data_IF_741163550329
#
_entry.id   IF_741163550329
#
_cell.length_a   1.000
_cell.length_b   1.000
_cell.length_c   1.000
_cell.angle_alpha   90.00
_cell.angle_beta   90.00
_cell.angle_gamma   90.00
#
_symmetry.space_group_name_H-M   'P 1'
#
loop_
_entity.id
_entity.type
_entity.pdbx_description
1 polymer ?
#
# COMPACT_ATOMS: atom_id res chain seq x y z
N UNK A 1 -13.55 -1.05 5.82
CA UNK A 1 -11.47 -0.78 5.98
C UNK A 1 -11.26 -0.69 7.10
N UNK A 2 -11.57 0.28 8.15
CA UNK A 2 -10.76 0.81 9.32
C UNK A 2 -11.66 0.39 10.25
N UNK A 3 -12.93 0.17 10.15
CA UNK A 3 -14.01 -0.35 11.35
C UNK A 3 -13.27 -1.17 12.40
N UNK A 4 -12.43 -2.24 11.76
CA UNK A 4 -12.07 -3.69 12.09
C UNK A 4 -11.26 -2.72 13.70
N UNK A 5 -9.99 -1.90 13.15
CA UNK A 5 -9.40 -1.57 14.22
C UNK A 5 -9.80 -0.81 15.13
N UNK A 6 -10.95 0.20 14.64
CA UNK A 6 -11.55 1.31 15.95
C UNK A 6 -12.62 0.03 17.15
N UNK A 7 -12.90 -0.76 16.64
CA UNK A 7 -13.62 -1.90 17.17
C UNK A 7 -12.93 -2.88 17.88
N UNK A 8 -12.04 -3.32 17.73
CA UNK A 8 -10.84 -3.87 18.41
C UNK A 8 -9.86 -2.57 19.15
N UNK A 9 -9.72 -1.58 19.14
CA UNK A 9 -9.13 -0.66 19.92
C UNK A 9 -10.62 -0.35 21.48
N UNK A 10 -11.58 0.21 20.75
CA UNK A 10 -12.37 -0.20 22.16
C UNK A 10 -12.21 -1.21 23.02
N UNK A 11 -12.20 -2.76 22.61
CA UNK A 11 -12.48 -3.72 23.28
C UNK A 11 -11.12 -4.02 23.80
N UNK A 12 -10.10 -3.89 23.30
CA UNK A 12 -8.81 -4.01 23.76
C UNK A 12 -7.51 -3.26 23.63
N UNK A 13 -7.78 -1.74 24.23
CA UNK A 13 -7.35 -0.98 23.96
C UNK A 13 -5.75 -0.74 24.52
N UNK A 14 -5.07 -1.85 25.43
CA UNK A 14 -4.33 -2.15 26.03
C UNK A 14 -3.27 -2.66 25.15
N UNK A 15 -3.35 -3.24 23.87
CA UNK A 15 -2.70 -4.25 22.38
C UNK A 15 -1.88 -3.05 22.55
N UNK A 16 -1.11 -3.57 21.96
CA UNK A 16 0.00 -2.82 21.25
C UNK A 16 -0.18 -2.94 19.49
N UNK A 17 -0.12 -1.65 19.08
CA UNK A 17 -0.48 -1.33 17.72
C UNK A 17 0.50 -1.01 16.59
N UNK A 18 1.19 -0.36 17.41
CA UNK A 18 2.83 0.24 16.84
C UNK A 18 3.75 -0.22 17.87
N UNK A 19 5.33 -0.82 17.19
CA UNK A 19 6.46 -0.99 17.85
C UNK A 19 7.34 -0.54 17.06
N UNK A 20 8.54 -0.52 17.63
CA UNK A 20 9.90 0.17 17.32
C UNK A 20 10.79 1.11 17.70
N UNK A 21 11.99 1.43 17.55
CA UNK A 21 13.04 2.56 17.98
C UNK A 21 12.50 3.72 18.71
N UNK A 22 12.34 3.86 20.13
CA UNK A 22 11.52 4.68 21.20
C UNK A 22 9.98 4.46 20.67
N UNK A 23 9.61 4.07 20.15
CA UNK A 23 7.81 4.25 19.77
C UNK A 23 6.89 3.09 19.93
N UNK A 24 6.56 2.92 21.44
CA UNK A 24 5.23 1.90 21.73
C UNK A 24 4.32 2.34 21.82
N UNK A 25 2.89 2.59 20.73
CA UNK A 25 1.60 2.92 20.94
C UNK A 25 1.27 1.78 21.14
N UNK A 26 -0.41 1.80 21.73
CA UNK A 26 -1.23 0.87 22.04
C UNK A 26 -2.37 1.04 21.36
N UNK A 27 -3.49 0.10 20.72
CA UNK A 27 -4.28 0.55 20.23
C UNK A 27 -5.87 1.65 20.69
N UNK A 28 -5.25 1.50 21.84
CA UNK A 28 -6.32 3.08 22.24
C UNK A 28 -5.73 4.07 22.26
N UNK A 29 -4.23 4.40 22.64
CA UNK A 29 -4.16 5.64 21.73
C UNK A 29 -3.63 6.10 20.79
N UNK A 30 -3.29 5.00 19.40
CA UNK A 30 -3.66 5.14 17.89
C UNK A 30 -5.05 5.75 17.79
N UNK A 31 -6.13 4.67 17.82
CA UNK A 31 -7.74 5.07 18.32
C UNK A 31 -7.88 6.65 18.64
N UNK A 32 -7.16 7.02 19.51
CA UNK A 32 -7.74 8.02 20.37
C UNK A 32 -6.91 9.11 19.77
N UNK A 33 -5.96 9.52 19.03
CA UNK A 33 -5.09 10.39 18.47
C UNK A 33 -5.63 10.60 17.09
N UNK A 34 -5.96 9.40 16.59
CA UNK A 34 -7.14 9.42 15.28
C UNK A 34 -8.13 10.17 15.37
N UNK A 35 -8.86 10.01 16.71
CA UNK A 35 -10.31 10.39 16.60
C UNK A 35 -9.95 11.95 16.76
N UNK A 36 -8.86 12.74 17.76
CA UNK A 36 -8.61 13.51 17.36
C UNK A 36 -8.33 14.51 16.21
N UNK A 37 -7.58 13.71 15.22
CA UNK A 37 -7.54 14.65 13.78
C UNK A 37 -8.61 14.70 13.43
N UNK A 38 -9.77 13.31 13.67
CA UNK A 38 -10.88 13.28 12.78
C UNK A 38 -11.72 14.19 13.51
N UNK A 39 -11.79 14.81 14.67
CA UNK A 39 -12.58 15.56 15.52
C UNK A 39 -11.95 17.50 14.87
N UNK A 40 -10.76 17.42 14.50
CA UNK A 40 -10.19 18.77 13.91
C UNK A 40 -10.63 18.71 12.60
N UNK A 41 -10.61 17.74 11.88
CA UNK A 41 -10.91 17.81 10.38
C UNK A 41 -12.58 18.33 10.14
N UNK A 42 -13.29 17.65 11.18
CA UNK A 42 -14.88 18.04 11.17
C UNK A 42 -15.04 19.05 11.51
N UNK A 43 -14.70 19.87 12.38
CA UNK A 43 -14.52 21.35 12.78
C UNK A 43 -13.89 22.38 11.31
N UNK A 44 -13.24 21.62 10.55
CA UNK A 44 -12.85 22.63 9.29
C UNK A 44 -13.64 22.54 8.00
N UNK A 45 -14.45 21.49 8.94
CA UNK A 45 -15.67 21.63 6.92
C UNK A 45 -15.22 20.14 6.79
N UNK A 46 -14.74 19.45 6.76
CA UNK A 46 -14.76 18.05 6.41
C UNK A 46 -15.81 17.59 6.27
N UNK A 47 -16.19 17.02 5.27
CA UNK A 47 -17.54 16.04 5.05
C UNK A 47 -17.30 14.84 4.43
N UNK A 48 -17.97 13.53 4.61
CA UNK A 48 -17.83 12.67 4.39
C UNK A 48 -17.99 12.14 3.03
N UNK A 49 -16.76 11.82 2.39
CA UNK A 49 -16.28 11.44 0.89
C UNK A 49 -15.35 12.45 0.15
N UNK A 50 -15.08 13.96 1.12
CA UNK A 50 -13.73 14.80 0.90
C UNK A 50 -12.87 14.12 0.98
N UNK A 51 -11.86 14.61 -0.05
CA UNK A 51 -10.42 14.33 -0.16
C UNK A 51 -9.31 15.06 1.15
N UNK A 52 -8.67 14.39 1.95
CA UNK A 52 -8.00 15.18 2.76
C UNK A 52 -6.30 14.36 2.39
N UNK A 53 -5.41 14.96 1.80
CA UNK A 53 -3.84 14.92 1.35
C UNK A 53 -3.09 14.84 2.98
N UNK A 54 -2.41 13.68 2.44
CA UNK A 54 -1.41 13.28 3.78
C UNK A 54 -0.30 13.23 3.14
N UNK A 55 0.74 14.26 3.74
CA UNK A 55 1.78 14.17 3.55
C UNK A 55 2.50 14.36 5.06
N UNK A 56 2.64 13.19 5.61
CA UNK A 56 3.17 13.45 6.49
C UNK A 56 4.87 12.15 6.48
N UNK A 57 5.65 12.27 7.14
CA UNK A 57 6.88 11.70 7.07
C UNK A 57 6.56 10.04 7.55
N UNK A 58 7.46 9.19 7.71
CA UNK A 58 7.07 7.99 7.93
C UNK A 58 7.17 7.55 9.38
N UNK A 59 5.86 7.68 10.25
CA UNK A 59 5.96 7.35 11.56
C UNK A 59 4.59 6.49 12.00
N UNK A 60 4.53 7.13 13.60
CA UNK A 60 3.10 6.81 14.27
C UNK A 60 2.20 7.86 14.05
N UNK A 61 2.86 9.27 13.12
CA UNK A 61 1.78 10.58 13.41
C UNK A 61 0.99 10.31 11.60
N UNK A 62 1.78 9.63 10.93
CA UNK A 62 1.31 9.21 9.74
C UNK A 62 0.25 8.45 9.38
N UNK A 63 0.31 6.96 10.52
CA UNK A 63 -1.02 6.11 10.66
C UNK A 63 -1.91 6.29 11.17
N UNK A 64 -1.48 8.10 12.41
CA UNK A 64 -2.71 8.93 13.55
C UNK A 64 -3.47 9.60 11.99
N UNK A 65 -2.70 10.35 11.02
CA UNK A 65 -2.94 11.04 9.89
C UNK A 65 -4.02 10.07 9.07
N UNK A 66 -3.60 8.85 8.66
CA UNK A 66 -4.41 7.81 7.80
C UNK A 66 -5.78 7.83 8.67
N UNK A 67 -5.89 6.94 9.44
CA UNK A 67 -6.84 6.43 10.61
C UNK A 67 -7.62 8.07 10.75
N UNK A 68 -7.33 9.10 11.11
CA UNK A 68 -7.98 9.94 11.46
C UNK A 68 -8.84 10.64 10.25
N UNK A 69 -8.20 10.72 9.07
CA UNK A 69 -9.52 11.17 7.69
C UNK A 69 -10.25 10.22 7.39
N UNK A 70 -10.06 8.42 7.91
CA UNK A 70 -10.98 7.37 7.54
C UNK A 70 -12.03 8.09 8.50
N UNK A 71 -11.48 8.25 9.88
CA UNK A 71 -12.66 8.05 10.57
C UNK A 71 -13.49 9.52 11.05
N UNK A 72 -12.98 10.27 9.81
CA UNK A 72 -13.98 11.60 9.48
C UNK A 72 -15.22 11.38 8.38
N UNK A 73 -14.47 10.03 8.17
CA UNK A 73 -15.79 9.80 6.79
C UNK A 73 -14.99 10.48 5.47
N UNK A 74 -14.07 10.69 5.25
CA UNK A 74 -13.09 11.34 4.17
C UNK A 74 -12.35 9.97 3.56
N UNK A 75 -11.77 10.31 2.62
CA UNK A 75 -10.95 9.31 1.56
C UNK A 75 -9.16 10.00 1.97
N UNK A 76 -8.43 9.20 2.32
CA UNK A 76 -7.03 9.75 2.74
C UNK A 76 -6.28 9.40 1.23
N UNK A 77 -5.63 11.05 0.73
CA UNK A 77 -4.87 11.33 -0.02
C UNK A 77 -3.48 10.89 -0.22
N UNK A 78 -2.16 9.77 0.03
CA UNK A 78 -0.69 10.09 0.65
C UNK A 78 -0.10 10.80 -0.91
N UNK A 79 0.85 11.40 -0.11
CA UNK A 79 1.74 12.18 -1.55
C UNK A 79 3.05 12.00 -0.18
N UNK A 80 3.82 11.14 -0.62
CA UNK A 80 5.00 11.23 -0.36
C UNK A 80 6.20 12.95 0.11
N UNK A 81 6.43 12.87 0.99
CA UNK A 81 7.35 13.90 1.37
C UNK A 81 8.56 13.90 0.68
N UNK A 82 9.12 13.29 0.21
CA UNK A 82 10.39 13.23 -0.83
C UNK A 82 10.09 13.77 -2.27
N UNK A 83 8.75 13.25 -2.80
CA UNK A 83 8.21 13.53 -4.04
C UNK A 83 8.67 14.99 -4.29
N UNK A 84 9.08 15.17 -6.00
CA UNK A 84 9.53 16.78 -6.24
C UNK A 84 7.87 17.72 -5.71
N UNK A 85 8.29 19.09 -5.25
CA UNK A 85 7.25 19.85 -5.15
C UNK A 85 6.26 20.19 -6.70
N UNK A 86 6.90 20.31 -7.51
CA UNK A 86 5.80 20.40 -8.81
C UNK A 86 5.25 18.85 -8.98
N UNK A 87 5.48 17.89 -8.74
CA UNK A 87 4.27 16.66 -8.34
C UNK A 87 3.53 16.71 -7.76
N UNK A 88 3.77 17.23 -6.74
CA UNK A 88 2.85 17.37 -4.91
C UNK A 88 1.41 18.05 -5.34
N UNK A 89 1.83 18.83 -6.02
CA UNK A 89 0.98 20.06 -6.58
C UNK A 89 -0.19 19.79 -7.66
N UNK A 90 0.65 19.20 -8.61
CA UNK A 90 -0.31 18.65 -9.83
C UNK A 90 -1.15 17.43 -8.68
N UNK A 91 -0.66 16.67 -7.87
CA UNK A 91 -1.47 15.67 -6.93
C UNK A 91 -2.29 16.64 -6.02
N UNK A 92 -1.90 17.26 -5.34
CA UNK A 92 -3.11 17.70 -4.36
C UNK A 92 -4.38 18.44 -5.64
N UNK A 93 -4.01 19.18 -6.59
CA UNK A 93 -5.12 19.50 -7.55
C UNK A 93 -5.86 19.25 -8.02
N UNK A 94 -5.17 17.87 -8.37
CA UNK A 94 -6.13 16.88 -9.27
C UNK A 94 -7.23 15.58 -8.58
N UNK A 95 -6.43 15.89 -7.27
CA UNK A 95 -7.34 15.10 -5.89
C UNK A 95 -8.34 16.46 -5.60
N UNK A 96 -7.89 17.53 -5.76
CA UNK A 96 -8.65 18.75 -5.31
C UNK A 96 -9.10 18.38 -3.94
N UNK A 97 -7.89 17.96 -3.34
CA UNK A 97 -7.97 18.77 -1.47
C UNK A 97 -7.85 20.17 -1.35
N UNK A 98 -9.15 20.01 -0.03
CA UNK A 98 -8.84 21.77 0.26
C UNK A 98 -7.60 21.32 1.85
N UNK A 99 -7.30 20.52 2.23
CA UNK A 99 -6.67 20.13 3.51
C UNK A 99 -5.93 19.51 3.34
N UNK A 100 -4.27 19.62 3.99
CA UNK A 100 -3.33 18.02 3.83
C UNK A 100 -2.45 18.40 4.93
N UNK A 101 -2.74 17.14 5.90
CA UNK A 101 -2.50 16.96 6.80
C UNK A 101 -0.82 16.71 6.30
N UNK A 102 -0.08 17.32 7.78
CA UNK A 102 1.22 17.53 7.70
C UNK A 102 2.37 17.02 8.94
N UNK A 103 3.18 16.05 8.95
CA UNK A 103 4.20 16.18 10.12
C UNK A 103 5.03 17.56 10.35
N UNK A 104 5.60 17.55 11.72
CA UNK A 104 6.37 18.50 12.07
C UNK A 104 6.82 19.17 11.38
N UNK A 105 7.12 20.62 10.81
CA UNK A 105 8.69 21.28 10.12
C UNK A 105 9.73 20.75 10.71
N UNK A 106 10.52 19.18 10.49
CA UNK A 106 11.44 19.02 10.70
C UNK A 106 12.60 19.52 8.86
N UNK A 107 13.62 19.95 9.46
CA UNK A 107 14.57 20.86 8.74
C UNK A 107 14.91 19.88 7.65
N UNK A 108 14.70 20.44 6.53
CA UNK A 108 14.98 19.90 5.30
C UNK A 108 16.41 19.12 5.35
N UNK A 109 16.29 17.96 4.70
CA UNK A 109 18.32 17.31 5.02
C UNK A 109 18.27 18.29 3.71
N UNK A 110 19.47 19.05 4.20
CA UNK A 110 20.50 19.79 2.83
C UNK A 110 20.81 18.84 1.82
N UNK A 111 20.34 18.87 0.69
CA UNK A 111 20.51 17.99 -0.24
C UNK A 111 21.89 18.83 -1.14
N UNK A 112 22.99 18.40 -0.51
CA UNK A 112 23.93 18.67 -1.37
C UNK A 112 24.37 17.97 -2.68
N UNK A 113 23.96 18.38 -3.43
CA UNK A 113 24.03 17.27 -4.91
C UNK A 113 25.40 16.44 -4.80
N UNK A 114 25.37 15.00 -4.68
CA UNK A 114 26.01 13.93 -5.01
C UNK A 114 26.15 13.47 -6.50
N UNK A 115 27.27 14.15 -6.84
CA UNK A 115 27.15 13.46 -8.99
C UNK A 115 27.75 12.14 -7.86
N UNK A 116 26.33 11.44 -8.52
CA UNK A 116 26.70 9.81 -8.62
C UNK A 116 25.58 9.53 -9.88
N UNK A 117 26.55 9.29 -10.92
CA UNK A 117 26.06 8.96 -12.45
C UNK A 117 25.58 7.29 -12.30
N UNK A 118 23.92 7.25 -11.87
CA UNK A 118 23.60 5.72 -12.81
C UNK A 118 22.57 6.20 -13.90
N UNK A 119 22.40 5.52 -14.53
CA UNK A 119 21.92 5.88 -16.02
C UNK A 119 20.00 5.76 -16.37
N UNK A 120 19.20 6.68 -15.91
CA UNK A 120 18.16 6.92 -16.59
C UNK A 120 18.02 7.89 -17.62
N UNK A 121 17.36 7.91 -18.61
CA UNK A 121 17.43 9.02 -19.96
C UNK A 121 16.62 9.99 -19.13
N UNK A 122 17.50 11.05 -18.97
CA UNK A 122 17.09 12.47 -18.54
C UNK A 122 16.23 12.90 -20.02
N UNK A 123 14.93 13.31 -19.32
CA UNK A 123 13.97 13.87 -20.35
C UNK A 123 14.73 15.44 -19.66
N UNK A 124 14.98 16.19 -20.89
CA UNK A 124 15.37 18.08 -20.52
C UNK A 124 14.75 18.54 -19.62
N UNK A 125 15.35 19.55 -18.35
CA UNK A 125 14.49 20.57 -17.58
C UNK A 125 14.11 21.40 -18.34
N UNK A 126 12.55 21.67 -18.43
CA UNK A 126 12.13 23.13 -18.62
C UNK A 126 12.03 23.62 -17.60
N UNK A 127 12.59 24.68 -17.45
CA UNK A 127 12.95 25.98 -16.68
C UNK A 127 11.44 26.46 -16.14
N UNK A 128 11.22 26.30 -14.61
CA UNK A 128 10.41 26.32 -13.90
C UNK A 128 10.93 26.78 -12.75
N UNK A 129 10.37 27.85 -11.82
CA UNK A 129 10.61 28.86 -10.66
C UNK A 129 11.07 27.78 -9.68
N UNK A 130 12.40 28.05 -8.98
CA UNK A 130 12.42 26.73 -7.88
C UNK A 130 11.11 27.70 -6.64
N UNK A 131 9.98 26.56 -6.06
CA UNK A 131 9.45 26.63 -5.55
C UNK A 131 9.80 26.05 -3.69
N UNK A 132 9.18 26.79 -2.76
CA UNK A 132 10.35 25.83 -1.43
C UNK A 132 9.88 24.49 -1.55
N UNK A 133 10.49 24.09 -0.55
CA UNK A 133 10.07 22.85 -0.35
C UNK A 133 8.99 22.45 0.31
N UNK A 134 8.61 23.57 1.31
CA UNK A 134 7.11 24.24 1.59
C UNK A 134 6.24 24.90 0.90
N UNK A 135 6.10 24.45 -0.50
CA UNK A 135 5.36 25.13 -1.30
C UNK A 135 3.80 24.20 -1.41
N UNK A 136 2.73 24.71 -1.21
CA UNK A 136 1.35 23.91 -1.57
C UNK A 136 0.67 25.39 -2.13
N UNK A 137 -0.50 24.55 -3.31
CA UNK A 137 -1.07 25.38 -4.08
C UNK A 137 -2.34 25.92 -3.04
N UNK A 138 -1.95 26.93 -3.58
CA UNK A 138 -3.10 28.55 -2.84
C UNK A 138 -4.33 28.15 -2.58
N UNK A 139 -5.06 28.05 -1.43
CA UNK A 139 -6.58 27.97 -1.13
C UNK A 139 -6.64 26.44 -0.27
N UNK A 140 -4.79 26.01 -0.24
CA UNK A 140 -5.01 24.26 0.86
C UNK A 140 -4.13 24.96 1.94
N UNK A 141 -5.34 24.47 2.99
CA UNK A 141 -4.86 24.75 4.22
C UNK A 141 -4.12 23.47 4.28
N UNK A 142 -2.88 23.83 5.60
CA UNK A 142 -2.14 22.88 6.16
C UNK A 142 -2.77 22.34 7.36
N UNK A 143 -2.43 21.71 8.07
CA UNK A 143 -3.03 20.97 9.46
C UNK A 143 -1.88 20.58 10.00
N UNK A 144 -0.72 20.48 10.94
CA UNK A 144 0.08 19.69 11.28
C UNK A 144 -0.79 18.72 12.20
N UNK A 145 -0.62 16.98 12.67
CA UNK A 145 -0.56 15.84 12.85
C UNK A 145 -0.61 16.08 14.55
N UNK A 146 0.45 17.02 14.78
CA UNK A 146 0.49 17.16 16.58
C UNK A 146 -0.16 18.32 17.23
N UNK A 147 -0.71 19.31 16.59
CA UNK A 147 -1.44 20.52 16.41
C UNK A 147 -3.14 20.46 15.67
N UNK A 148 -3.69 19.10 15.97
CA UNK A 148 -4.81 19.20 15.32
C UNK A 148 -5.82 18.81 17.07
N UNK A 149 -5.69 20.29 17.59
CA UNK A 149 -6.40 20.30 18.80
C UNK A 149 -7.86 20.50 19.07
N UNK A 150 -8.17 19.74 18.48
CA UNK A 150 -10.06 19.05 17.87
C UNK A 150 -10.53 18.76 19.03
N UNK A 151 -11.81 18.41 19.42
CA UNK A 151 -12.59 17.49 20.36
C UNK A 151 -12.74 16.53 19.74
N UNK A 152 -11.90 15.28 19.94
CA UNK A 152 -11.98 13.85 19.41
C UNK A 152 -13.19 13.54 19.24
N UNK A 153 -13.91 13.12 18.17
CA UNK A 153 -14.70 12.09 17.71
C UNK A 153 -15.36 11.09 18.64
N UNK A 154 -16.85 10.83 19.00
CA UNK A 154 -16.75 9.59 20.12
C UNK A 154 -16.87 8.37 19.10
N UNK A 155 -16.67 7.97 18.06
CA UNK A 155 -16.26 6.72 17.29
C UNK A 155 -15.93 7.58 15.76
N UNK A 156 -15.50 6.74 14.51
CA UNK A 156 -15.49 6.86 12.93
C UNK A 156 -16.79 7.15 12.74
N UNK A 157 -17.10 8.07 11.89
CA UNK A 157 -18.18 8.23 10.87
C UNK A 157 -18.68 6.82 9.97
N UNK A 158 -19.55 6.57 10.21
CA UNK A 158 -20.30 5.59 9.03
C UNK A 158 -20.23 6.30 7.91
N UNK A 159 -20.21 5.44 6.73
CA UNK A 159 -20.01 6.09 5.49
C UNK A 159 -20.58 4.66 4.76
N UNK A 160 -20.93 4.89 3.46
CA UNK A 160 -21.14 3.18 2.25
C UNK A 160 -19.93 2.96 1.68
N UNK A 161 -19.78 1.40 2.49
CA UNK A 161 -19.09 0.80 1.34
C UNK A 161 -18.27 0.70 0.53
N UNK A 162 -18.97 1.64 -0.29
CA UNK A 162 -18.69 1.45 -1.91
C UNK A 162 -18.05 2.69 -2.05
N UNK A 163 -17.97 3.74 -0.63
CA UNK A 163 -17.29 5.21 -0.60
C UNK A 163 -15.89 4.77 -1.07
N UNK A 164 -15.40 5.94 -1.22
CA UNK A 164 -13.86 5.87 -1.39
C UNK A 164 -12.81 6.27 -0.29
N UNK A 165 -12.26 5.12 -0.21
CA UNK A 165 -11.34 4.77 1.12
C UNK A 165 -9.64 6.03 0.63
N UNK A 166 -9.48 5.10 -0.42
CA UNK A 166 -8.23 6.17 -0.62
C UNK A 166 -8.16 6.38 -2.27
N UNK A 167 -7.16 7.81 -2.55
CA UNK A 167 -6.91 7.95 -3.96
C UNK A 167 -5.31 7.50 -3.84
N UNK A 168 -4.79 6.79 -4.76
CA UNK A 168 -3.26 6.43 -4.83
C UNK A 168 -2.99 6.95 -6.20
N UNK A 169 -1.99 8.17 -6.05
CA UNK A 169 -1.52 8.34 -7.51
C UNK A 169 -0.68 7.47 -8.28
N UNK A 170 -0.20 6.84 -9.23
CA UNK A 170 0.24 6.22 -10.20
C UNK A 170 0.90 6.88 -11.07
N UNK A 171 2.05 6.26 -12.04
CA UNK A 171 2.74 7.13 -12.95
C UNK A 171 1.74 6.89 -13.98
N UNK A 172 1.56 7.78 -14.85
CA UNK A 172 0.43 8.20 -15.87
C UNK A 172 1.46 8.53 -17.50
N UNK A 173 1.05 7.24 -18.58
CA UNK A 173 1.63 7.50 -19.49
C UNK A 173 2.10 8.44 -20.21
N UNK A 174 0.94 9.68 -20.19
CA UNK A 174 1.12 11.28 -20.13
C UNK A 174 2.20 11.71 -19.51
N UNK A 175 2.91 11.28 -18.24
CA UNK A 175 3.19 11.99 -17.98
C UNK A 175 3.13 12.86 -16.76
N UNK A 176 1.48 12.30 -16.88
CA UNK A 176 0.50 13.38 -15.32
C UNK A 176 0.20 11.80 -14.49
N UNK A 177 0.56 12.60 -13.03
CA UNK A 177 -0.14 11.65 -12.27
C UNK A 177 -1.51 10.69 -12.03
N UNK A 178 -2.11 9.78 -12.22
CA UNK A 178 -3.57 9.16 -12.19
C UNK A 178 -3.80 8.86 -10.57
N UNK A 179 -4.97 9.30 -10.29
CA UNK A 179 -5.49 9.57 -9.34
C UNK A 179 -6.26 7.69 -9.12
N UNK A 180 -6.19 6.50 -8.41
CA UNK A 180 -7.09 5.69 -8.71
C UNK A 180 -7.57 5.85 -7.66
N UNK A 181 -8.49 5.45 -7.36
CA UNK A 181 -10.24 5.92 -5.80
C UNK A 181 -10.65 4.39 -6.30
N UNK A 182 -10.27 4.14 -4.55
CA UNK A 182 -10.32 2.69 -4.49
C UNK A 182 -11.40 2.87 -3.75
N UNK A 183 -12.34 2.03 -3.42
CA UNK A 183 -13.30 1.68 -2.31
C UNK A 183 -12.97 1.25 -0.88
N UNK A 184 -14.12 1.44 -0.01
CA UNK A 184 -13.81 0.99 0.82
C UNK A 184 -14.17 -0.64 1.27
N UNK A 185 -14.80 -1.58 -0.14
CA UNK A 185 -15.58 -2.78 -0.02
C UNK A 185 -14.23 -3.48 -0.99
N UNK A 186 -13.97 -2.57 -1.55
CA UNK A 186 -13.05 -3.08 -2.93
C UNK A 186 -11.56 -3.19 -1.96
N UNK A 187 -10.85 -2.75 -1.21
CA UNK A 187 -9.77 -2.81 -0.08
C UNK A 187 -9.95 -3.60 0.29
N UNK A 188 -11.07 -3.78 1.47
CA UNK A 188 -11.49 -4.89 2.43
C UNK A 188 -11.73 -6.32 1.76
N UNK A 189 -12.09 -6.38 1.03
CA UNK A 189 -12.59 -7.85 0.44
C UNK A 189 -10.56 -8.69 0.00
N UNK A 190 -10.20 -7.52 -0.52
CA UNK A 190 -8.38 -8.02 -0.50
C UNK A 190 -8.08 -8.58 0.91
N UNK A 191 -8.35 -7.19 1.46
CA UNK A 191 -7.16 -7.71 3.24
C UNK A 191 -8.16 -8.96 4.00
N UNK A 192 -8.99 -9.21 3.85
CA UNK A 192 -9.73 -10.12 4.20
C UNK A 192 -9.54 -11.18 4.11
N UNK A 193 -9.64 -11.68 2.61
CA UNK A 193 -8.98 -12.99 1.95
C UNK A 193 -7.92 -13.24 2.24
N UNK A 194 -6.78 -12.51 2.28
CA UNK A 194 -5.33 -12.25 2.48
C UNK A 194 -5.03 -12.68 4.01
N UNK A 195 -5.55 -12.12 4.72
CA UNK A 195 -5.65 -12.78 6.32
C UNK A 195 -5.88 -14.05 6.38
N UNK A 196 -7.42 -14.38 6.04
CA UNK A 196 -8.30 -15.78 6.57
C UNK A 196 -7.23 -16.90 5.55
N UNK A 197 -6.46 -16.60 4.14
CA UNK A 197 -6.07 -17.70 3.31
C UNK A 197 -3.95 -17.52 4.31
N UNK A 198 -3.83 -16.72 4.82
CA UNK A 198 -2.69 -16.87 5.23
C UNK A 198 -2.22 -16.89 6.79
N UNK A 199 -3.67 -16.83 7.64
CA UNK A 199 -4.25 -17.22 9.00
C UNK A 199 -3.29 -15.93 9.89
N UNK A 200 -3.00 -14.45 9.08
CA UNK A 200 -2.89 -13.67 9.59
C UNK A 200 -3.75 -12.92 10.83
N UNK A 201 -3.31 -12.52 12.14
CA UNK A 201 -4.11 -12.51 13.16
C UNK A 201 -3.27 -11.54 14.28
N UNK A 202 -3.70 -12.04 15.65
CA UNK A 202 -3.25 -11.08 17.01
C UNK A 202 -1.86 -11.22 17.21
N UNK A 203 -1.50 -12.44 16.86
CA UNK A 203 0.15 -12.89 17.25
C UNK A 203 0.80 -12.56 16.15
N UNK A 204 0.66 -11.57 15.00
CA UNK A 204 1.91 -11.04 13.77
C UNK A 204 2.06 -9.98 13.99
N UNK A 205 3.16 -9.82 13.52
CA UNK A 205 3.58 -8.45 13.52
C UNK A 205 4.63 -8.10 11.86
N UNK A 206 4.33 -7.28 11.48
CA UNK A 206 5.10 -7.03 10.08
C UNK A 206 6.23 -5.72 10.24
N UNK A 207 7.06 -5.80 9.54
CA UNK A 207 8.25 -4.90 9.51
C UNK A 207 7.75 -3.56 8.16
N UNK A 208 6.64 -2.71 8.94
CA UNK A 208 6.49 -1.72 7.72
C UNK A 208 7.57 -0.61 6.63
N UNK A 209 7.70 -1.63 5.86
CA UNK A 209 8.92 -0.91 5.14
C UNK A 209 7.95 -0.34 3.93
N UNK A 210 6.60 -0.45 3.32
CA UNK A 210 5.78 0.32 2.40
C UNK A 210 5.53 1.41 2.21
N UNK A 211 6.40 2.41 1.36
CA UNK A 211 5.66 3.99 1.19
C UNK A 211 4.18 4.01 1.03
N UNK A 212 3.71 4.73 1.71
CA UNK A 212 2.06 5.44 2.29
C UNK A 212 1.27 5.58 0.61
N UNK A 213 2.34 5.70 -0.23
CA UNK A 213 1.85 5.96 -1.41
C UNK A 213 1.80 5.09 -2.50
N UNK A 214 2.47 4.08 -2.40
CA UNK A 214 2.34 2.92 -2.85
C UNK A 214 0.92 1.96 -2.07
N UNK A 215 0.06 1.09 -2.56
CA UNK A 215 -0.62 0.49 -2.23
C UNK A 215 -0.81 -0.93 -1.48
N UNK A 216 0.82 -1.30 -1.34
CA UNK A 216 1.39 -2.44 -0.75
C UNK A 216 1.23 -1.90 0.97
N UNK A 217 1.39 -0.86 1.10
CA UNK A 217 0.93 -0.02 2.68
C UNK A 217 -0.32 0.12 3.09
N UNK A 218 -1.23 -0.25 2.15
CA UNK A 218 -2.82 -0.41 2.44
C UNK A 218 -3.15 -1.85 3.38
N UNK A 219 -2.40 -2.89 3.03
CA UNK A 219 -2.08 -4.55 3.36
C UNK A 219 -1.47 -4.02 5.03
N UNK A 220 -0.34 -3.45 4.87
CA UNK A 220 0.48 -3.48 5.92
C UNK A 220 -0.40 -2.71 7.36
N UNK A 221 -0.96 -1.58 6.60
CA UNK A 221 -1.80 -1.28 8.11
C UNK A 221 -2.67 -1.65 8.07
N UNK A 222 -4.08 -1.59 7.54
CA UNK A 222 -5.33 -2.20 7.43
C UNK A 222 -5.46 -3.90 7.63
N UNK A 223 -4.50 -4.67 6.86
CA UNK A 223 -4.28 -6.09 6.91
C UNK A 223 -4.23 -6.41 8.69
N UNK A 224 -3.12 -5.88 8.86
CA UNK A 224 -2.22 -6.61 9.87
C UNK A 224 -3.16 -5.56 11.63
N UNK A 225 -3.86 -4.27 11.57
CA UNK A 225 -4.15 -3.66 12.58
C UNK A 225 -5.95 -3.95 12.87
N UNK A 226 -6.49 -4.36 11.44
CA UNK A 226 -7.91 -4.64 11.61
C UNK A 226 -7.68 -6.56 12.41
N UNK A 227 -6.46 -6.96 12.21
CA UNK A 227 -6.16 -8.76 12.40
C UNK A 227 -5.98 -8.57 13.90
N UNK A 228 -5.48 -7.78 14.67
CA UNK A 228 -5.35 -7.25 16.20
C UNK A 228 -3.33 -7.45 16.35
N UNK A 229 -2.81 -7.37 15.02
CA UNK A 229 -1.13 -7.45 14.56
C UNK A 229 -1.08 -6.10 15.29
N UNK A 230 0.61 -5.95 15.04
CA UNK A 230 1.49 -4.78 15.26
C UNK A 230 2.25 -4.50 14.12
N UNK A 231 2.52 -3.23 13.78
CA UNK A 231 3.21 -2.80 12.65
C UNK A 231 4.75 -2.47 13.56
N UNK A 232 5.76 -2.81 13.15
CA UNK A 232 6.95 -2.63 13.60
C UNK A 232 7.64 -1.24 12.32
N UNK A 233 7.71 -0.24 13.47
CA UNK A 233 8.03 0.92 12.20
C UNK A 233 9.31 1.28 12.05
N UNK A 234 9.83 1.84 10.73
CA UNK A 234 11.21 1.36 10.44
C UNK A 234 11.40 2.86 10.55
N UNK A 235 12.51 3.81 11.27
CA UNK A 235 13.11 5.17 10.33
C UNK A 235 13.60 5.44 9.15
N UNK A 236 13.08 6.74 8.86
CA UNK A 236 13.54 7.21 7.39
C UNK A 236 14.89 6.69 6.83
N UNK A 237 15.77 6.87 7.57
CA UNK A 237 16.84 7.03 7.54
C UNK A 237 17.18 5.25 6.92
N UNK A 238 16.75 4.60 7.92
CA UNK A 238 16.83 2.94 7.82
C UNK A 238 16.13 2.28 6.71
N UNK A 239 15.23 3.34 5.99
CA UNK A 239 14.38 2.69 5.09
C UNK A 239 15.37 1.78 3.99
N UNK A 240 16.57 1.75 3.48
CA UNK A 240 17.33 0.90 2.50
C UNK A 240 18.41 0.19 3.39
N UNK A 241 18.09 0.19 4.77
CA UNK A 241 19.29 -0.90 5.54
C UNK A 241 19.31 -1.81 6.26
N UNK A 242 19.26 -2.86 4.93
CA UNK A 242 18.64 -4.51 5.10
C UNK A 242 19.18 -5.14 6.56
N UNK A 243 20.86 -4.88 6.88
CA UNK A 243 21.33 -5.52 8.28
C UNK A 243 20.08 -4.77 9.49
N UNK A 244 19.74 -3.52 9.16
CA UNK A 244 18.83 -2.52 10.34
C UNK A 244 17.61 -2.89 10.55
N UNK A 245 17.00 -4.21 9.43
CA UNK A 245 15.69 -4.49 9.25
C UNK A 245 15.40 -6.06 9.60
N UNK A 246 17.23 -6.55 9.98
CA UNK A 246 17.31 -7.87 10.74
C UNK A 246 17.33 -7.63 11.85
N UNK A 247 17.96 -6.71 12.32
CA UNK A 247 17.96 -6.44 13.61
C UNK A 247 16.95 -6.07 14.50
N UNK A 248 15.84 -5.06 13.81
CA UNK A 248 14.17 -4.69 14.24
C UNK A 248 13.50 -6.19 14.16
N UNK A 249 13.72 -6.86 13.38
CA UNK A 249 12.62 -8.61 12.94
C UNK A 249 12.99 -8.86 14.33
N UNK A 250 14.52 -8.92 14.59
CA UNK A 250 14.56 -9.91 16.02
C UNK A 250 14.78 -9.25 16.80
N UNK A 251 14.30 -7.94 17.43
CA UNK A 251 14.49 -7.59 18.74
C UNK A 251 12.35 -7.44 18.82
N UNK A 252 11.76 -7.70 17.42
CA UNK A 252 10.14 -7.22 17.15
C UNK A 252 9.75 -8.54 17.28
N UNK A 253 10.46 -9.23 17.18
CA UNK A 253 9.57 -10.87 16.82
C UNK A 253 8.82 -10.64 15.89
N UNK A 254 9.26 -9.88 14.47
CA UNK A 254 8.16 -9.70 13.40
C UNK A 254 8.21 -11.30 12.47
N UNK A 255 6.78 -11.37 12.46
CA UNK A 255 6.30 -12.92 11.56
C UNK A 255 5.87 -12.78 10.25
N UNK A 256 5.54 -11.53 9.85
CA UNK A 256 5.06 -11.02 8.18
C UNK A 256 6.19 -10.13 8.08
N UNK A 257 6.28 -10.72 6.68
CA UNK A 257 7.12 -9.35 5.36
C UNK A 257 6.08 -9.14 4.30
N UNK A 258 6.28 -8.12 4.04
CA UNK A 258 5.25 -7.75 3.06
C UNK A 258 6.53 -6.70 1.72
N UNK A 259 6.74 -7.08 0.92
CA UNK A 259 7.76 -5.92 0.12
C UNK A 259 7.60 -6.30 -1.25
N UNK A 260 8.15 -5.50 -2.14
CA UNK A 260 8.57 -6.16 -3.44
C UNK A 260 10.06 -7.03 -3.05
N UNK A 261 10.24 -7.92 -4.44
CA UNK A 261 11.39 -9.12 -4.04
C UNK A 261 12.85 -8.99 -4.02
N UNK A 262 13.13 -7.26 -4.33
CA UNK A 262 14.08 -6.57 -4.67
C UNK A 262 14.65 -6.31 -2.80
N UNK A 263 13.71 -6.01 -2.30
CA UNK A 263 13.64 -5.76 -0.73
C UNK A 263 13.72 -7.16 0.11
N UNK A 264 12.87 -8.21 -0.38
CA UNK A 264 13.48 -9.44 0.36
C UNK A 264 14.53 -9.95 -0.23
N UNK A 265 15.35 -10.11 -0.95
CA UNK A 265 16.65 -10.13 -1.53
C UNK A 265 17.73 -9.66 -0.88
N UNK A 266 17.71 -8.20 -0.49
CA UNK A 266 18.37 -7.28 0.23
C UNK A 266 18.10 -7.94 1.80
N UNK A 267 17.07 -8.29 2.44
CA UNK A 267 16.68 -9.21 3.80
C UNK A 267 17.45 -10.59 3.96
N UNK A 268 17.30 -11.16 2.59
CA UNK A 268 18.30 -12.40 2.91
C UNK A 268 19.66 -12.59 2.67
N UNK A 269 20.15 -11.20 1.89
CA UNK A 269 21.62 -11.32 1.89
C UNK A 269 22.44 -10.86 3.46
N UNK A 270 21.38 -10.08 3.66
CA UNK A 270 21.61 -9.36 5.38
C UNK A 270 21.69 -10.51 6.35
N UNK A 271 20.56 -11.35 6.24
CA UNK A 271 20.54 -12.67 6.89
C UNK A 271 21.26 -13.34 6.70
N UNK A 272 22.12 -13.65 5.86
CA UNK A 272 23.35 -14.78 5.85
C UNK A 272 24.52 -13.69 6.70
N UNK A 273 24.45 -13.08 7.67
CA UNK A 273 25.88 -12.22 8.67
C UNK A 273 24.52 -12.22 9.44
N UNK A 274 23.55 -12.24 9.80
CA UNK A 274 22.85 -12.65 11.06
C UNK A 274 21.79 -13.21 11.64
N UNK A 275 22.82 -14.50 12.12
CA UNK A 275 21.63 -15.96 12.26
C UNK A 275 20.89 -15.70 13.56
N UNK A 276 19.62 -16.13 12.94
CA UNK A 276 18.40 -16.40 13.84
C UNK A 276 17.71 -15.20 14.01
N UNK A 277 17.83 -14.21 12.94
CA UNK A 277 17.17 -12.81 12.89
C UNK A 277 15.89 -13.06 12.03
N UNK A 278 15.65 -14.30 11.46
CA UNK A 278 14.38 -14.88 10.56
C UNK A 278 14.05 -15.42 11.45
N UNK A 279 14.29 -15.91 12.25
CA UNK A 279 13.81 -17.44 12.80
C UNK A 279 11.99 -17.28 13.64
N UNK A 280 11.82 -16.13 13.36
CA UNK A 280 10.58 -15.66 13.94
C UNK A 280 9.79 -15.44 12.28
N UNK A 281 9.83 -15.97 11.25
CA UNK A 281 9.45 -14.99 10.02
C UNK A 281 8.43 -16.34 9.83
N UNK A 282 7.21 -16.19 9.35
CA UNK A 282 6.61 -17.13 9.08
C UNK A 282 5.38 -17.27 7.88
N UNK A 283 5.74 -15.77 7.31
CA UNK A 283 5.05 -15.44 5.83
C UNK A 283 5.87 -14.14 5.29
N UNK A 284 6.13 -14.61 4.31
CA UNK A 284 6.98 -13.72 3.19
C UNK A 284 5.62 -13.47 1.82
N UNK A 285 5.23 -12.41 2.06
CA UNK A 285 4.61 -11.62 0.59
C UNK A 285 5.53 -10.96 0.44
N UNK A 286 5.67 -11.56 -1.29
CA UNK A 286 5.90 -10.16 -2.53
C UNK A 286 5.09 -9.90 -3.23
N UNK A 287 5.68 -9.09 -3.73
CA UNK A 287 4.46 -8.43 -5.10
C UNK A 287 5.16 -7.38 -5.74
N UNK A 288 4.31 -6.86 -6.61
CA UNK A 288 4.93 -5.24 -7.90
C UNK A 288 5.83 -5.51 -8.73
N UNK A 289 6.60 -6.82 -8.82
CA UNK A 289 7.39 -7.34 -9.95
C UNK A 289 7.87 -8.48 -9.98
N UNK A 290 8.74 -8.86 -10.54
CA UNK A 290 9.04 -10.18 -10.63
C UNK A 290 9.67 -11.08 -9.64
N UNK A 291 9.37 -11.81 -9.40
CA UNK A 291 10.01 -13.00 -8.58
C UNK A 291 10.65 -14.31 -8.84
N UNK A 292 11.98 -13.91 -8.34
CA UNK A 292 12.95 -14.65 -8.79
C UNK A 292 12.64 -16.09 -8.61
N UNK A 293 13.53 -17.27 -9.15
CA UNK A 293 13.22 -18.68 -8.72
C UNK A 293 13.99 -18.92 -7.41
N UNK A 294 15.15 -18.20 -7.42
CA UNK A 294 15.89 -18.73 -6.25
C UNK A 294 15.83 -18.23 -4.81
N UNK A 295 15.00 -17.11 -4.96
CA UNK A 295 13.95 -16.68 -3.52
C UNK A 295 13.86 -17.43 -2.69
N UNK A 296 12.69 -18.18 -2.96
CA UNK A 296 12.05 -19.32 -2.08
C UNK A 296 13.31 -20.38 -1.20
N UNK A 297 14.17 -20.89 -2.38
CA UNK A 297 15.04 -21.89 -1.06
C UNK A 297 15.58 -20.88 -0.19
N UNK A 298 16.13 -19.96 -0.74
CA UNK A 298 17.21 -18.90 0.12
C UNK A 298 16.69 -18.48 1.20
N UNK A 299 14.93 -18.17 1.01
CA UNK A 299 14.37 -18.19 2.19
C UNK A 299 13.74 -19.34 3.09
N UNK A 300 13.83 -20.79 2.60
CA UNK A 300 13.75 -21.62 3.04
C UNK A 300 15.52 -21.87 4.17
N UNK A 301 16.32 -21.57 3.66
CA UNK A 301 17.68 -21.91 4.11
C UNK A 301 17.28 -21.26 5.62
N UNK A 302 17.05 -19.67 5.73
CA UNK A 302 17.31 -19.03 6.75
C UNK A 302 16.29 -19.13 7.86
N UNK A 303 14.66 -19.49 7.30
CA UNK A 303 13.21 -19.24 7.89
C UNK A 303 12.51 -20.84 7.17
N UNK A 304 13.06 -21.70 7.96
CA UNK A 304 12.29 -23.11 7.24
C UNK A 304 10.95 -23.73 7.47
N UNK A 305 10.24 -22.69 8.17
CA UNK A 305 8.89 -22.38 8.46
C UNK A 305 8.75 -21.29 8.03
N UNK A 306 8.41 -20.41 6.96
CA UNK A 306 8.34 -19.65 5.93
C UNK A 306 7.52 -19.75 4.84
N UNK A 307 6.37 -19.48 4.61
CA UNK A 307 6.02 -19.73 3.00
C UNK A 307 6.22 -18.44 2.71
N UNK A 308 6.56 -18.55 1.57
CA UNK A 308 6.69 -17.98 0.20
C UNK A 308 5.54 -17.46 -0.75
N UNK A 309 4.69 -16.31 -0.46
CA UNK A 309 3.48 -15.92 -1.03
C UNK A 309 3.93 -15.20 -2.33
N UNK A 310 3.75 -15.68 -3.88
CA UNK A 310 4.08 -14.33 -4.25
C UNK A 310 2.48 -13.99 -5.11
N UNK A 311 2.26 -12.76 -4.77
CA UNK A 311 0.91 -11.87 -5.02
C UNK A 311 1.46 -11.15 -6.01
N UNK A 312 -0.03 -10.80 -7.15
CA UNK A 312 -0.40 -9.76 -8.14
C UNK A 312 -1.30 -8.83 -8.29
N UNK A 313 -1.03 -8.30 -8.85
CA UNK A 313 -2.16 -6.97 -8.55
C UNK A 313 -2.04 -5.51 -9.73
N UNK A 314 -3.03 -4.95 -9.42
CA UNK A 314 -2.64 -3.62 -10.22
C UNK A 314 -3.83 -2.18 -9.03
N UNK A 315 -3.09 -1.27 -8.98
CA UNK A 315 -3.77 -0.27 -8.05
C UNK A 315 -5.02 -0.23 -8.55
N UNK A 316 -5.29 -0.51 -9.47
CA UNK A 316 -6.60 0.16 -10.21
C UNK A 316 -7.58 -1.43 -9.69
N UNK A 317 -7.18 -2.45 -8.89
CA UNK A 317 -7.86 -3.78 -8.66
C UNK A 317 -7.72 -4.26 -6.82
N UNK A 318 -7.36 -2.71 -6.22
CA UNK A 318 -7.10 -2.92 -4.62
C UNK A 318 -6.23 -3.95 -4.32
N UNK A 319 -4.92 -3.20 -4.53
CA UNK A 319 -3.56 -3.89 -3.62
C UNK A 319 -3.31 -5.49 -4.76
N UNK A 320 -4.11 -6.15 -4.58
CA UNK A 320 -3.47 -7.56 -5.06
C UNK A 320 -4.92 -8.23 -5.64
N UNK A 321 -5.15 -9.08 -6.84
CA UNK A 321 -5.79 -9.76 -7.01
C UNK A 321 -5.73 -11.27 -7.21
N UNK A 322 -4.53 -11.80 -7.41
CA UNK A 322 -4.38 -13.21 -7.44
C UNK A 322 -2.97 -13.36 -6.44
N UNK A 323 -2.49 -14.57 -6.39
CA UNK A 323 -1.57 -15.15 -5.87
C UNK A 323 -1.14 -16.60 -6.22
N UNK A 324 0.24 -16.89 -5.98
CA UNK A 324 0.79 -18.09 -6.16
C UNK A 324 1.28 -18.53 -4.54
N UNK A 325 1.13 -19.83 -4.21
CA UNK A 325 1.90 -19.95 -3.15
C UNK A 325 3.04 -21.01 -3.32
N UNK A 326 4.34 -20.21 -3.48
CA UNK A 326 5.38 -20.76 -4.08
C UNK A 326 6.09 -22.23 -2.89
N UNK A 327 5.62 -23.47 -3.88
CA UNK A 327 6.74 -24.40 -3.35
C UNK A 327 7.97 -24.34 -3.15
N UNK A 328 8.49 -24.80 -2.35
CA UNK A 328 10.11 -25.07 -2.11
C UNK A 328 9.98 -26.70 -2.03
N UNK A 329 10.82 -27.52 -3.04
CA UNK A 329 11.75 -27.13 -3.91
C UNK A 329 10.70 -26.12 -5.25
N UNK A 330 10.99 -25.18 -5.78
CA UNK A 330 10.65 -24.62 -7.28
C UNK A 330 10.53 -25.76 -8.25
N UNK A 331 9.48 -26.08 -8.99
CA UNK A 331 9.34 -27.20 -9.91
C UNK A 331 9.60 -26.68 -10.82
N UNK A 332 10.78 -27.71 -11.41
CA UNK A 332 11.93 -27.55 -12.50
C UNK A 332 11.50 -26.91 -13.71
N UNK A 333 10.16 -26.87 -14.47
CA UNK A 333 9.58 -26.50 -15.37
C UNK A 333 9.24 -25.13 -15.53
N UNK A 334 9.23 -24.25 -13.71
CA UNK A 334 8.95 -22.66 -14.17
C UNK A 334 10.26 -22.44 -14.79
N UNK A 335 9.77 -21.35 -15.58
CA UNK A 335 10.56 -20.35 -16.05
C UNK A 335 10.54 -18.87 -14.87
N UNK A 336 9.48 -18.76 -14.46
CA UNK A 336 9.79 -17.63 -13.53
C UNK A 336 8.25 -18.14 -12.55
N UNK A 337 8.77 -17.66 -11.13
CA UNK A 337 7.01 -17.81 -10.49
C UNK A 337 5.87 -17.61 -11.44
N UNK A 338 4.88 -18.53 -11.50
CA UNK A 338 3.92 -18.02 -12.03
C UNK A 338 2.33 -16.77 -11.56
N UNK A 339 1.78 -16.00 -11.99
CA UNK A 339 1.13 -15.34 -11.35
C UNK A 339 -0.07 -15.67 -10.82
N UNK A 340 -0.52 -16.90 -11.06
CA UNK A 340 -1.25 -18.09 -10.27
C UNK A 340 -2.58 -17.83 -10.30
N UNK A 341 -3.29 -17.66 -9.43
CA UNK A 341 -4.86 -17.98 -8.72
C UNK A 341 -5.63 -16.53 -8.17
N UNK A 342 -6.72 -16.60 -9.20
CA UNK A 342 -7.29 -14.88 -8.28
C UNK A 342 -7.73 -15.21 -7.18
N UNK A 343 -7.95 -13.97 -6.16
CA UNK A 343 -7.97 -13.81 -4.71
C UNK A 343 -9.50 -13.96 -4.87
N UNK A 344 -10.24 -14.51 -3.38
CA UNK A 344 -11.72 -14.60 -3.27
C UNK A 344 -12.29 -13.49 -3.93
N UNK A 345 -13.45 -13.46 -4.46
CA UNK A 345 -14.30 -12.41 -5.36
C UNK A 345 -13.82 -11.72 -6.17
N UNK A 346 -12.38 -12.02 -6.76
CA UNK A 346 -11.43 -11.26 -7.72
C UNK A 346 -11.56 -12.52 -9.28
N UNK A 347 -11.89 -11.95 -10.25
CA UNK A 347 -11.59 -12.51 -11.37
C UNK A 347 -10.46 -12.40 -12.20
N UNK A 348 -10.01 -12.79 -13.07
CA UNK A 348 -9.16 -12.45 -14.52
C UNK A 348 -9.73 -12.97 -15.75
N UNK A 349 -9.39 -12.81 -17.09
CA UNK A 349 -9.58 -13.12 -18.17
C UNK A 349 -8.10 -12.81 -18.97
N UNK A 350 -7.85 -13.17 -19.87
CA UNK A 350 -6.96 -13.04 -20.93
C UNK A 350 -7.86 -13.01 -22.40
N UNK A 351 -7.50 -11.72 -22.50
CA UNK A 351 -8.65 -11.93 -23.99
C UNK A 351 -8.20 -10.97 -25.25
N UNK A 352 -8.02 -11.31 -26.35
CA UNK A 352 -8.11 -11.36 -27.90
C UNK A 352 -8.37 -9.42 -27.92
N UNK A 353 -7.87 -9.71 -29.06
CA UNK A 353 -8.01 -7.50 -29.68
C UNK A 353 -9.54 -7.32 -29.67
N UNK A 354 -10.35 -8.12 -29.28
CA UNK A 354 -12.07 -8.28 -29.55
C UNK A 354 -12.47 -8.15 -28.37
N UNK A 355 -11.76 -8.38 -27.28
CA UNK A 355 -11.88 -8.80 -26.32
C UNK A 355 -12.82 -10.45 -25.88
N UNK A 356 -12.48 -11.05 -27.11
CA UNK A 356 -12.83 -12.64 -26.13
C UNK A 356 -12.03 -13.52 -25.89
N UNK A 357 -12.11 -14.55 -24.78
CA UNK A 357 -11.41 -15.08 -24.17
C UNK A 357 -10.18 -16.29 -25.01
N UNK A 358 -9.26 -16.45 -24.84
CA UNK A 358 -7.94 -16.67 -25.23
C UNK A 358 -7.92 -18.25 -24.56
N UNK A 359 -8.25 -19.21 -25.89
CA UNK A 359 -7.36 -20.30 -24.89
C UNK A 359 -6.46 -20.56 -24.57
N UNK A 360 -5.95 -21.67 -23.68
CA UNK A 360 -4.78 -21.85 -23.06
C UNK A 360 -3.81 -21.89 -23.74
N UNK A 361 -2.47 -21.33 -23.20
CA UNK A 361 -1.02 -20.96 -23.95
C UNK A 361 -1.30 -20.09 -24.98
N UNK A 362 -2.06 -19.24 -25.05
CA UNK A 362 -2.59 -18.46 -26.20
C UNK A 362 -2.43 -17.23 -25.71
N UNK A 363 -1.61 -16.16 -25.67
CA UNK A 363 -1.33 -14.46 -25.03
C UNK A 363 -2.39 -14.09 -25.82
N UNK A 364 -2.90 -13.11 -24.80
CA UNK A 364 -3.39 -11.87 -24.82
C UNK A 364 -3.12 -10.86 -23.96
N UNK A 365 -4.11 -9.56 -23.71
CA UNK A 365 -4.12 -8.70 -23.04
C UNK A 365 -5.08 -9.47 -21.34
N UNK A 366 -4.44 -9.14 -20.20
CA UNK A 366 -4.99 -9.21 -18.99
C UNK A 366 -6.26 -8.15 -18.39
N UNK A 367 -7.19 -8.91 -18.42
CA UNK A 367 -8.38 -8.01 -17.62
C UNK A 367 -8.69 -8.66 -16.24
N UNK A 368 -9.00 -7.35 -15.08
CA UNK A 368 -9.16 -7.78 -13.87
C UNK A 368 -10.52 -7.36 -13.52
N UNK A 369 -11.64 -8.20 -12.60
CA UNK A 369 -12.58 -8.53 -12.41
C UNK A 369 -12.83 -8.63 -10.97
N UNK A 370 -14.35 -8.19 -10.55
CA UNK A 370 -14.36 -8.28 -9.63
C UNK A 370 -14.74 -7.50 -8.33
N UNK A 371 -14.69 -7.78 -7.16
CA UNK A 371 -14.67 -6.79 -6.14
C UNK A 371 -13.76 -5.74 -5.76
N UNK A 372 -12.34 -6.37 -6.41
CA UNK A 372 -11.40 -5.44 -6.31
C UNK A 372 -11.38 -4.13 -7.36
N UNK A 373 -12.28 -4.63 -8.16
CA UNK A 373 -12.34 -3.67 -9.10
C UNK A 373 -12.21 -1.98 -8.50
N UNK A 374 -11.46 -0.79 -8.57
CA UNK A 374 -11.35 0.65 -8.44
C UNK A 374 -12.67 1.03 -8.87
N UNK A 375 -12.98 2.24 -8.05
CA UNK A 375 -13.84 3.30 -8.98
C UNK A 375 -13.66 3.85 -10.24
N UNK A 376 -12.20 3.99 -10.09
CA UNK A 376 -11.99 4.86 -11.36
C UNK A 376 -10.70 5.51 -11.52
N UNK A 377 -10.41 6.50 -12.17
CA UNK A 377 -9.31 7.76 -12.25
C UNK A 377 -10.19 8.86 -11.84
N UNK A 378 -9.73 10.06 -10.43
CA UNK A 378 -9.93 10.56 -9.96
C UNK A 378 -9.94 11.84 -11.18
N UNK A 379 -11.08 12.54 -11.22
CA UNK A 379 -11.52 13.75 -11.77
C UNK A 379 -10.61 13.68 -13.84
N UNK A 380 -10.92 12.07 -13.83
CA UNK A 380 -10.72 11.66 -15.45
C UNK A 380 -11.47 10.89 -16.15
N UNK A 381 -12.58 11.02 -16.65
CA UNK A 381 -13.61 10.21 -16.60
C UNK A 381 -13.52 9.64 -18.22
N UNK A 382 -12.84 9.87 -19.21
CA UNK A 382 -12.38 9.23 -20.11
C UNK A 382 -11.39 8.23 -20.10
N UNK A 383 -10.06 8.75 -19.42
CA UNK A 383 -9.55 7.61 -19.54
C UNK A 383 -9.89 6.01 -18.25
N UNK A 384 -11.13 6.53 -17.48
CA UNK A 384 -11.66 5.95 -16.88
C UNK A 384 -12.52 4.93 -17.28
N UNK A 385 -13.50 5.53 -18.59
CA UNK A 385 -14.18 4.66 -19.21
C UNK A 385 -13.17 3.93 -20.15
N UNK A 386 -12.22 4.27 -20.73
CA UNK A 386 -11.22 3.72 -21.82
C UNK A 386 -10.73 2.27 -21.05
N UNK A 387 -10.72 2.49 -19.81
CA UNK A 387 -9.78 1.54 -18.95
C UNK A 387 -11.18 0.54 -18.23
N UNK A 388 -11.70 1.13 -17.61
CA UNK A 388 -12.59 0.51 -16.86
C UNK A 388 -13.92 0.21 -17.12
N UNK A 389 -14.34 -0.91 -17.88
CA UNK A 389 -15.40 -1.27 -19.23
C UNK A 389 -16.00 -2.21 -18.70
N UNK A 390 -17.07 -1.90 -18.67
CA UNK A 390 -18.63 -2.85 -18.78
C UNK A 390 -18.65 -4.21 -19.58
N UNK A 391 -18.67 -5.63 -19.42
CA UNK A 391 -19.00 -6.36 -20.35
C UNK A 391 -19.82 -7.48 -19.53
N UNK A 392 -21.11 -8.59 -20.10
CA UNK A 392 -21.20 -9.95 -19.60
C UNK A 392 -21.85 -9.55 -18.19
N UNK A 393 -22.43 -8.26 -17.75
CA UNK A 393 -22.92 -7.88 -16.58
C UNK A 393 -21.74 -8.08 -15.50
N UNK A 394 -20.36 -7.62 -15.43
CA UNK A 394 -19.38 -7.23 -15.24
C UNK A 394 -18.41 -6.32 -15.46
N UNK A 395 -17.71 -5.44 -14.50
CA UNK A 395 -17.15 -4.57 -14.26
C UNK A 395 -15.49 -5.04 -14.11
N UNK A 396 -14.95 -4.88 -15.64
CA UNK A 396 -13.40 -5.08 -15.70
C UNK A 396 -12.46 -3.98 -15.98
N UNK A 397 -11.44 -4.10 -15.48
CA UNK A 397 -10.30 -3.00 -15.62
C UNK A 397 -9.04 -3.95 -16.35
N UNK A 398 -8.80 -2.79 -17.92
CA UNK A 398 -7.69 -3.70 -18.51
C UNK A 398 -6.44 -2.90 -18.23
N UNK A 399 -5.62 -4.23 -17.83
CA UNK A 399 -4.26 -4.32 -16.90
C UNK A 399 -3.45 -2.66 -17.90
N UNK A 400 -3.24 -3.66 -19.64
CA UNK A 400 -2.56 -3.91 -20.80
C UNK A 400 -1.25 -4.55 -20.57
N UNK A 401 -1.03 -5.42 -19.73
CA UNK A 401 0.11 -6.40 -19.76
C UNK A 401 -0.80 -7.64 -20.32
N UNK A 402 0.34 -8.56 -20.49
CA UNK A 402 -0.10 -9.48 -21.58
C UNK A 402 0.50 -10.73 -20.53
N UNK A 403 -0.56 -11.65 -20.60
CA UNK A 403 -0.79 -13.14 -19.94
C UNK A 403 -1.37 -13.69 -20.53
N UNK A 404 -1.11 -15.42 -20.14
CA UNK A 404 -1.81 -16.52 -20.34
C UNK A 404 -2.27 -17.48 -19.55
N UNK A 405 -3.05 -17.99 -19.91
CA UNK A 405 -3.52 -19.44 -19.08
C UNK A 405 -2.71 -20.69 -19.62
N UNK A 406 -2.40 -21.66 -18.39
CA UNK A 406 -2.12 -23.01 -18.47
C UNK A 406 -3.48 -23.54 -18.51
N UNK A 407 -3.43 -25.17 -18.95
CA UNK A 407 -4.59 -25.64 -18.30
C UNK A 407 -5.42 -26.26 -17.18
N UNK A 408 -4.34 -26.01 -16.67
CA UNK A 408 -5.00 -26.16 -14.92
C UNK A 408 -5.56 -24.55 -14.24
N UNK A 409 -5.47 -23.54 -15.54
CA UNK A 409 -6.32 -22.62 -14.73
C UNK A 409 -5.12 -21.38 -14.23
N UNK A 410 -4.01 -21.77 -14.05
CA UNK A 410 -2.76 -21.31 -13.39
C UNK A 410 -2.61 -19.90 -14.11
N UNK A 411 -2.49 -18.87 -13.73
CA UNK A 411 -2.11 -17.56 -14.64
C UNK A 411 -0.68 -17.29 -14.75
N UNK A 412 -0.14 -16.94 -15.95
CA UNK A 412 1.32 -16.57 -16.12
C UNK A 412 1.92 -15.43 -16.59
#
# INVERSE_FOLDING_TARGET
>A
LHSGFFALAEREPGRVALAGDGVELSYGELAGRALRVAGALRSRGVEPGDAVAVTVPRGADQLVAVLGVLAAGATYVPVGVDQPPVRRDRIYRRAGVRLVLTGEPGVSPDVSPVSGSNGFPAGSPVGGSNGSPDSFPDGVERVPVMEAGGVPLAGPVGVDPGAPAYVIFTSGSTGEPKGVEVSHRAALNTVVDVNERFGVGPGDRVLALSALDFDLSVWDVFGLLSAGGALVLVEEEARREARRWAELMAAHGVTVWNTVPALLDMLLVAGETAPGALDGLRLAMVSGDWVGLDLPGRLADQAAGCRLIALGGATEAAIWSNFTDVPVPVPAHWTSVPYGRPLTNQRFRVVDGRGRDCPDWVPGELWIGGAGVALGYRGDPEVTAAKFVERDGGRWYRTGDLGRYWPDGTLE
#
